data_IF_251526612438
#
_entry.id   IF_251526612438
#
_cell.length_a   1.000
_cell.length_b   1.000
_cell.length_c   1.000
_cell.angle_alpha   90.00
_cell.angle_beta   90.00
_cell.angle_gamma   90.00
#
_symmetry.space_group_name_H-M   'P 1'
#
loop_
_entity.id
_entity.type
_entity.pdbx_description
1 polymer ?
#
# COMPACT_ATOMS: atom_id res chain seq x y z
N UNK A 1 8.22 -9.44 -36.26
CA UNK A 1 8.69 -8.93 -35.05
C UNK A 1 7.58 -9.26 -33.72
N UNK A 2 7.02 -9.80 -33.16
CA UNK A 2 6.18 -9.40 -31.88
C UNK A 2 6.62 -8.51 -31.25
N UNK A 3 5.31 -8.06 -30.78
CA UNK A 3 5.36 -6.86 -29.78
C UNK A 3 5.60 -7.18 -29.16
N UNK A 4 5.99 -6.92 -27.55
CA UNK A 4 6.42 -7.54 -26.20
C UNK A 4 5.02 -6.99 -25.72
N UNK A 5 4.69 -7.84 -24.47
CA UNK A 5 3.50 -8.15 -23.74
C UNK A 5 3.49 -6.90 -23.17
N UNK A 6 2.03 -6.47 -22.56
CA UNK A 6 2.22 -4.98 -21.43
C UNK A 6 2.85 -4.94 -20.70
N UNK A 7 2.96 -6.27 -19.89
CA UNK A 7 4.05 -6.86 -18.52
C UNK A 7 5.45 -6.49 -19.21
N UNK A 8 5.83 -7.09 -20.01
CA UNK A 8 7.41 -6.77 -20.40
C UNK A 8 7.87 -5.28 -20.20
N UNK A 9 6.82 -4.84 -21.06
CA UNK A 9 7.38 -3.34 -21.64
C UNK A 9 7.26 -2.74 -20.13
N UNK A 10 6.32 -2.30 -18.96
CA UNK A 10 6.63 -2.33 -17.60
C UNK A 10 7.24 -2.54 -16.62
N UNK A 11 7.86 -4.08 -17.22
CA UNK A 11 9.30 -4.60 -16.34
C UNK A 11 10.76 -4.03 -17.17
N UNK A 12 10.44 -3.97 -18.25
CA UNK A 12 11.76 -2.84 -19.08
C UNK A 12 11.64 -1.65 -18.80
N UNK A 13 10.56 -0.77 -18.15
CA UNK A 13 10.19 0.55 -17.61
C UNK A 13 11.05 0.47 -16.32
N UNK A 14 10.83 -0.39 -15.76
CA UNK A 14 10.88 -0.33 -14.37
C UNK A 14 12.08 -0.67 -13.70
N UNK A 15 12.85 -1.37 -14.59
CA UNK A 15 14.24 -1.75 -14.64
C UNK A 15 15.07 -0.84 -15.21
N UNK A 16 14.55 -0.04 -16.00
CA UNK A 16 15.15 1.52 -16.73
C UNK A 16 15.72 2.29 -16.19
N UNK A 17 13.89 2.81 -15.42
CA UNK A 17 13.75 3.58 -14.07
C UNK A 17 14.67 3.45 -12.90
N UNK A 18 14.50 2.47 -12.78
CA UNK A 18 15.69 2.18 -11.53
C UNK A 18 17.17 2.24 -11.42
N UNK A 19 17.68 1.97 -12.73
CA UNK A 19 19.49 2.27 -13.07
C UNK A 19 19.30 3.59 -12.96
N UNK A 20 18.37 4.57 -13.81
CA UNK A 20 18.46 5.60 -13.82
C UNK A 20 18.67 6.44 -12.43
N UNK A 21 17.67 6.08 -11.64
CA UNK A 21 17.69 6.36 -10.38
C UNK A 21 19.36 6.32 -9.58
N UNK A 22 19.72 5.14 -9.64
CA UNK A 22 20.90 4.91 -9.25
C UNK A 22 22.28 5.38 -9.83
N UNK A 23 22.23 5.75 -11.19
CA UNK A 23 23.08 6.84 -11.48
C UNK A 23 22.55 7.98 -11.53
N UNK A 24 22.46 8.95 -10.71
CA UNK A 24 21.67 9.67 -10.89
C UNK A 24 22.07 10.33 -8.93
N UNK A 25 21.84 9.43 -8.09
CA UNK A 25 22.38 8.91 -6.72
C UNK A 25 24.59 8.83 -6.54
N UNK A 26 24.82 7.94 -7.72
CA UNK A 26 25.90 8.24 -7.84
C UNK A 26 26.79 9.12 -8.08
N UNK A 27 26.02 10.48 -9.29
CA UNK A 27 26.30 11.45 -9.97
C UNK A 27 26.28 13.03 -8.34
N UNK A 28 25.66 12.46 -7.30
CA UNK A 28 25.43 13.43 -6.38
C UNK A 28 24.17 14.38 -6.51
N UNK A 29 23.38 13.65 -8.06
CA UNK A 29 22.26 14.15 -7.99
C UNK A 29 20.74 14.36 -7.27
N UNK A 30 21.13 13.84 -6.12
CA UNK A 30 20.31 13.80 -4.50
C UNK A 30 18.66 13.83 -5.57
N UNK A 31 18.29 15.24 -5.32
CA UNK A 31 16.87 15.33 -6.12
C UNK A 31 16.53 14.98 -7.19
N UNK A 32 17.16 14.59 -8.11
CA UNK A 32 16.55 13.61 -9.28
C UNK A 32 16.76 12.39 -9.04
N UNK A 33 17.59 11.51 -8.28
CA UNK A 33 17.33 10.39 -7.72
C UNK A 33 16.28 10.09 -7.05
N UNK A 34 15.92 11.08 -6.09
CA UNK A 34 14.36 10.98 -5.36
C UNK A 34 13.63 10.90 -5.98
N UNK A 35 13.14 11.68 -6.79
CA UNK A 35 12.17 11.70 -8.12
C UNK A 35 11.73 10.59 -8.45
N UNK A 36 13.25 9.98 -9.14
CA UNK A 36 13.30 8.42 -10.08
C UNK A 36 12.93 7.91 -9.07
N UNK A 37 13.32 7.40 -8.09
CA UNK A 37 12.98 6.66 -6.83
C UNK A 37 11.61 6.49 -6.68
N UNK A 38 10.66 7.68 -6.84
CA UNK A 38 9.54 7.91 -6.23
C UNK A 38 8.39 7.26 -7.63
N UNK A 39 8.85 7.50 -9.04
CA UNK A 39 8.07 7.45 -10.23
C UNK A 39 8.21 5.35 -10.08
N UNK A 40 9.67 5.08 -10.46
CA UNK A 40 9.55 3.61 -10.09
C UNK A 40 8.77 3.25 -8.84
N UNK A 41 8.64 3.70 -8.02
CA UNK A 41 7.76 2.94 -6.48
C UNK A 41 6.49 3.38 -7.28
N UNK A 42 5.76 4.25 -7.70
CA UNK A 42 4.28 3.76 -8.16
C UNK A 42 3.99 3.62 -9.22
N UNK A 43 5.03 3.45 -10.18
CA UNK A 43 5.05 1.90 -11.67
C UNK A 43 5.31 0.86 -10.95
N UNK A 44 6.12 0.30 -9.72
CA UNK A 44 6.33 -1.24 -9.26
C UNK A 44 4.75 -1.40 -8.68
N UNK A 45 4.08 -0.58 -7.84
CA UNK A 45 2.90 -0.60 -7.13
C UNK A 45 4.30 -0.82 -5.66
N UNK A 46 3.66 -0.79 -4.82
CA UNK A 46 4.06 -0.63 -3.45
C UNK A 46 4.31 -2.09 -2.95
N UNK A 47 5.10 -1.87 -2.12
CA UNK A 47 5.64 -3.47 -1.70
C UNK A 47 4.64 -4.34 -1.27
N UNK A 48 3.97 -3.99 -0.21
CA UNK A 48 2.50 -4.97 0.23
C UNK A 48 1.48 -5.06 -0.73
N UNK A 49 1.65 -4.74 -1.67
CA UNK A 49 0.60 -5.06 -3.14
C UNK A 49 0.67 -5.72 -3.73
N UNK A 50 1.73 -5.74 -3.80
CA UNK A 50 2.36 -7.11 -4.47
C UNK A 50 1.59 -8.80 -3.93
N UNK A 51 1.85 -8.53 -2.59
CA UNK A 51 1.88 -9.81 -1.41
C UNK A 51 0.60 -9.80 -1.11
N UNK A 52 -0.35 -8.94 -1.52
CA UNK A 52 -1.89 -9.45 -1.10
C UNK A 52 -2.71 -10.08 -2.06
N UNK A 53 -2.92 -11.12 -2.34
CA UNK A 53 -3.77 -12.48 -3.05
C UNK A 53 -4.59 -12.20 -2.19
N UNK A 54 -5.59 -12.16 -3.55
CA UNK A 54 -7.32 -12.12 -3.13
C UNK A 54 -7.84 -13.30 -2.15
N UNK A 55 -8.13 -13.00 -1.64
CA UNK A 55 -9.06 -14.27 -0.28
C UNK A 55 -7.67 -14.30 1.09
N UNK A 56 -6.41 -14.01 0.86
CA UNK A 56 -5.84 -13.55 1.95
C UNK A 56 -6.51 -12.80 3.17
N UNK A 57 -5.71 -13.33 4.16
CA UNK A 57 -6.40 -12.57 5.71
C UNK A 57 -5.75 -11.40 5.24
N UNK A 58 -6.23 -10.31 5.64
CA UNK A 58 -5.50 -9.40 6.46
C UNK A 58 -4.51 -9.31 7.00
N UNK A 59 -2.98 -8.77 6.59
CA UNK A 59 -2.07 -8.83 7.66
C UNK A 59 -2.14 -8.29 8.76
N UNK A 60 -1.64 -8.71 9.81
CA UNK A 60 -1.24 -8.45 11.83
C UNK A 60 -1.64 -6.85 11.71
N UNK A 61 -1.15 -5.80 10.88
CA UNK A 61 -0.71 -4.42 11.20
C UNK A 61 -2.42 -3.88 10.12
N UNK A 62 -2.87 -4.82 9.58
CA UNK A 62 -4.44 -3.77 8.81
C UNK A 62 -5.31 -4.51 9.95
N UNK A 63 -5.00 -5.98 10.27
CA UNK A 63 -5.85 -5.94 11.23
C UNK A 63 -6.15 -5.70 12.38
N UNK A 64 -5.14 -5.34 12.83
CA UNK A 64 -5.37 -4.58 14.60
C UNK A 64 -5.66 -2.80 13.76
N UNK A 65 -5.25 -2.20 12.52
CA UNK A 65 -6.37 -0.82 12.01
C UNK A 65 -7.75 -0.89 12.22
N UNK A 66 -8.03 -2.49 11.60
CA UNK A 66 -9.61 -2.71 11.45
C UNK A 66 -10.09 -3.14 12.71
N UNK A 67 -9.82 -3.79 13.98
CA UNK A 67 -10.27 -3.89 15.11
C UNK A 67 -10.37 -2.15 16.04
N UNK A 68 -9.16 -1.53 15.63
CA UNK A 68 -9.30 -0.41 16.28
C UNK A 68 -10.61 0.72 15.43
N UNK A 69 -10.78 0.36 14.42
CA UNK A 69 -11.70 1.20 13.90
C UNK A 69 -13.24 0.48 13.86
N UNK A 70 -13.25 -0.79 14.44
CA UNK A 70 -14.47 -1.39 14.80
C UNK A 70 -14.89 -0.99 16.43
N UNK A 71 -14.22 -0.17 16.79
CA UNK A 71 -14.41 -0.01 18.30
C UNK A 71 -14.63 1.60 18.41
N UNK A 72 -14.58 2.09 16.87
CA UNK A 72 -15.26 3.34 16.73
C UNK A 72 -14.32 4.57 16.72
N UNK A 73 -12.77 4.23 17.08
CA UNK A 73 -11.72 5.37 16.92
C UNK A 73 -11.48 5.55 15.61
N UNK A 74 -11.57 7.03 15.73
CA UNK A 74 -11.05 7.74 14.35
C UNK A 74 -9.96 7.51 14.11
N UNK A 75 -9.16 7.94 12.88
CA UNK A 75 -8.37 7.73 12.12
C UNK A 75 -7.31 8.31 13.05
N UNK A 76 -7.54 10.01 13.61
CA UNK A 76 -6.64 10.23 14.60
C UNK A 76 -5.80 9.47 15.79
N UNK A 77 -7.53 8.94 16.56
CA UNK A 77 -6.89 8.30 17.91
C UNK A 77 -6.72 6.56 17.47
N UNK A 78 -6.58 6.54 16.41
CA UNK A 78 -5.73 5.12 15.84
C UNK A 78 -4.03 5.44 15.81
N UNK A 79 -4.01 6.43 15.25
CA UNK A 79 -2.56 6.90 14.74
C UNK A 79 -1.96 7.23 16.24
N UNK A 80 -2.79 7.67 17.34
CA UNK A 80 -2.03 8.07 18.40
C UNK A 80 -1.71 6.13 19.34
N UNK A 81 -2.77 5.76 19.27
CA UNK A 81 -2.29 4.75 19.72
C UNK A 81 -1.37 3.57 19.31
N UNK A 82 -1.33 3.35 17.63
CA UNK A 82 -0.09 2.70 17.33
C UNK A 82 0.82 3.65 16.68
N UNK A 83 1.06 4.67 17.05
CA UNK A 83 2.34 5.90 17.15
C UNK A 83 2.79 5.81 15.57
N UNK A 84 1.82 6.35 14.58
CA UNK A 84 1.80 6.54 13.72
C UNK A 84 1.33 7.95 13.02
N UNK A 85 1.15 7.78 12.10
CA UNK A 85 0.78 9.10 11.56
C UNK A 85 -0.78 9.07 10.99
N UNK A 86 -1.57 10.02 11.14
CA UNK A 86 -3.03 9.88 10.87
C UNK A 86 -3.24 9.56 9.31
N UNK A 87 -2.42 10.73 8.46
CA UNK A 87 -2.00 10.04 7.10
C UNK A 87 -1.47 8.77 6.97
N UNK A 88 -0.94 7.94 7.41
CA UNK A 88 -0.61 6.47 7.32
C UNK A 88 -1.59 5.88 7.75
N UNK A 89 -2.23 5.69 8.63
CA UNK A 89 -3.63 5.27 9.02
C UNK A 89 -4.96 5.20 7.96
N UNK A 90 -4.60 6.50 7.28
CA UNK A 90 -5.81 6.48 6.10
C UNK A 90 -5.48 5.95 4.74
N UNK A 91 -4.17 5.54 4.64
CA UNK A 91 -3.46 4.92 3.69
C UNK A 91 -4.12 3.32 3.77
N UNK A 92 -4.03 3.26 5.33
CA UNK A 92 -4.15 1.51 5.30
C UNK A 92 -5.73 1.15 5.48
N UNK A 93 -6.42 2.07 6.04
CA UNK A 93 -8.31 1.91 5.71
C UNK A 93 -8.37 1.86 4.08
N UNK A 94 -7.93 2.45 3.79
CA UNK A 94 -8.29 2.50 1.81
C UNK A 94 -7.69 0.93 1.15
N UNK A 95 -6.61 0.65 1.24
CA UNK A 95 -5.81 -0.69 1.65
C UNK A 95 -6.79 -1.72 1.96
N UNK A 96 -7.22 -1.56 3.07
CA UNK A 96 -8.17 -2.22 3.98
C UNK A 96 -9.77 -2.62 2.99
N UNK A 97 -9.79 -1.26 2.72
CA UNK A 97 -11.26 -1.30 2.19
C UNK A 97 -11.19 -1.92 1.08
N UNK A 98 -10.35 -1.71 0.17
CA UNK A 98 -9.98 -2.08 -1.52
C UNK A 98 -9.66 -3.81 -1.49
N UNK A 99 -9.04 -4.14 -0.43
CA UNK A 99 -9.01 -5.48 -0.31
C UNK A 99 -9.95 -6.51 0.07
N UNK A 100 -11.08 -5.80 1.08
CA UNK A 100 -11.94 -6.70 1.66
C UNK A 100 -13.26 -6.12 0.11
N UNK A 101 -12.80 -5.65 -0.45
CA UNK A 101 -14.13 -4.81 -1.69
C UNK A 101 -15.01 -3.91 -0.99
N UNK A 102 -14.67 -3.18 -0.07
CA UNK A 102 -15.45 -2.09 1.05
C UNK A 102 -15.69 -0.77 0.53
N UNK A 103 -16.87 -0.04 0.54
CA UNK A 103 -17.03 1.38 0.02
C UNK A 103 -16.80 1.91 1.54
N UNK A 104 -17.10 1.63 2.52
CA UNK A 104 -17.48 2.09 4.03
C UNK A 104 -16.84 1.58 4.93
N UNK A 105 -15.97 2.39 6.16
CA UNK A 105 -15.80 2.02 7.32
C UNK A 105 -16.48 1.26 7.82
N UNK A 106 -17.85 1.29 7.96
CA UNK A 106 -18.90 0.74 8.61
C UNK A 106 -18.91 -0.69 8.60
N UNK A 107 -18.64 -1.32 7.01
CA UNK A 107 -18.39 -2.24 6.08
C UNK A 107 -17.09 -3.49 7.24
N UNK A 108 -16.27 -2.42 7.48
CA UNK A 108 -15.28 -3.26 8.02
C UNK A 108 -15.29 -3.36 9.52
N UNK A 109 -16.26 -2.33 10.70
CA UNK A 109 -16.75 -3.14 11.87
C UNK A 109 -17.45 -4.09 11.96
N UNK A 110 -18.58 -4.40 10.57
CA UNK A 110 -19.06 -5.49 10.63
C UNK A 110 -18.66 -6.65 10.47
N UNK A 111 -17.49 -6.80 9.50
CA UNK A 111 -16.84 -7.65 8.92
C UNK A 111 -15.72 -8.07 10.21
N UNK A 112 -15.41 -7.21 10.55
CA UNK A 112 -14.67 -7.92 12.24
C UNK A 112 -15.27 -8.32 13.44
N UNK A 113 -16.76 -7.70 13.77
CA UNK A 113 -17.46 -8.08 14.84
C UNK A 113 -18.36 -10.05 13.84
N UNK A 114 -18.31 -10.27 12.50
CA UNK A 114 -18.43 -11.44 12.12
C UNK A 114 -17.43 -12.28 12.23
N UNK A 115 -16.13 -11.54 12.37
CA UNK A 115 -14.95 -12.45 12.31
C UNK A 115 -14.59 -12.60 13.80
N UNK A 116 -14.97 -12.00 14.52
CA UNK A 116 -14.72 -12.32 15.78
C UNK A 116 -15.61 -13.55 16.31
N UNK A 117 -16.86 -14.10 15.89
CA UNK A 117 -17.99 -15.39 15.81
C UNK A 117 -17.15 -16.68 15.66
N UNK A 118 -15.74 -16.62 15.41
CA UNK A 118 -15.37 -17.60 14.59
C UNK A 118 -13.97 -18.59 15.52
#
# INVERSE_FOLDING_TARGET
MPRPEPRERRRAELTAAAQLAMAQAHAGREHEALRTCREVRELSGRPGELRERPGAPLTRRKQEVATLIADGLSSKEVAERLTISPRTVDGLVERILRKLDFSSRTQVASWVAASAVS
#
